data_IF_516689888203
#
_entry.id   IF_516689888203
#
_cell.length_a   1.000
_cell.length_b   1.000
_cell.length_c   1.000
_cell.angle_alpha   90.00
_cell.angle_beta   90.00
_cell.angle_gamma   90.00
#
_symmetry.space_group_name_H-M   'P 1'
#
loop_
_entity.id
_entity.type
_entity.pdbx_description
1 polymer ?
#
# COMPACT_ATOMS: atom_id res chain seq x y z
N UNK A 1 -12.58 0.24 16.94
CA UNK A 1 -12.96 0.41 15.37
C UNK A 1 -11.74 0.16 14.81
N UNK A 2 -11.06 -0.69 14.25
CA UNK A 2 -9.55 -1.42 13.91
C UNK A 2 -8.82 0.32 13.06
N UNK A 3 -8.07 1.45 12.99
CA UNK A 3 -7.98 2.27 12.17
C UNK A 3 -7.44 2.19 10.63
N UNK A 4 -6.83 0.84 10.67
CA UNK A 4 -6.16 0.42 9.54
C UNK A 4 -6.89 -0.12 8.98
N UNK A 5 -8.70 -0.61 9.24
CA UNK A 5 -9.83 -0.78 8.16
C UNK A 5 -10.43 0.33 7.49
N UNK A 6 -9.88 1.42 7.63
CA UNK A 6 -10.08 2.33 6.87
C UNK A 6 -9.09 2.55 6.15
N UNK A 7 -8.06 2.32 5.46
CA UNK A 7 -7.25 2.31 4.62
C UNK A 7 -8.15 1.35 3.40
N UNK A 8 -8.09 2.27 2.32
CA UNK A 8 -8.35 1.76 1.04
C UNK A 8 -7.38 1.25 0.03
N UNK A 9 -7.14 -0.13 0.17
CA UNK A 9 -6.17 -0.85 -1.22
C UNK A 9 -6.98 -0.84 -2.39
N UNK A 10 -5.82 -0.46 -3.33
CA UNK A 10 -6.16 -0.43 -4.30
C UNK A 10 -4.44 -0.87 -5.18
N UNK A 11 -4.94 -2.55 -6.17
CA UNK A 11 -3.85 -2.62 -6.97
C UNK A 11 -3.92 -2.21 -8.24
N UNK A 12 -2.45 -2.02 -8.41
CA UNK A 12 -2.06 -1.36 -10.08
C UNK A 12 -1.20 -1.62 -10.69
N UNK A 13 -1.05 -2.03 -12.34
CA UNK A 13 0.53 -2.00 -12.80
C UNK A 13 0.78 -1.21 -13.03
N UNK A 14 0.45 0.12 -13.03
CA UNK A 14 0.91 1.38 -13.32
C UNK A 14 1.11 2.47 -11.99
N UNK A 15 2.68 2.52 -11.91
CA UNK A 15 2.96 3.50 -11.31
C UNK A 15 1.96 4.96 -10.83
N UNK A 16 1.22 5.11 -9.50
CA UNK A 16 0.07 6.31 -9.56
C UNK A 16 0.75 7.95 -9.35
N UNK A 17 2.01 7.99 -9.79
CA UNK A 17 2.04 9.29 -9.99
C UNK A 17 3.34 9.54 -11.51
N UNK A 18 3.32 8.21 -11.94
CA UNK A 18 4.67 9.08 -12.90
C UNK A 18 3.71 8.16 -14.21
N UNK A 19 2.87 7.38 -14.16
CA UNK A 19 1.72 6.32 -15.04
C UNK A 19 2.89 5.55 -15.46
N UNK A 20 3.96 5.13 -15.09
CA UNK A 20 4.71 4.15 -15.78
C UNK A 20 4.34 2.91 -15.25
N UNK A 21 4.80 2.01 -16.35
CA UNK A 21 4.39 0.42 -16.01
C UNK A 21 5.03 0.35 -15.25
N UNK A 22 4.48 -1.03 -14.26
CA UNK A 22 5.15 -1.94 -13.24
C UNK A 22 6.14 -2.85 -14.09
N UNK A 23 7.18 -2.90 -13.33
CA UNK A 23 8.36 -3.92 -13.53
C UNK A 23 7.44 -5.08 -13.90
N UNK A 24 7.94 -6.23 -15.01
CA UNK A 24 7.43 -7.19 -15.28
C UNK A 24 7.20 -8.57 -13.56
N UNK A 25 6.04 -9.11 -13.20
CA UNK A 25 5.91 -9.48 -12.22
C UNK A 25 6.33 -8.92 -11.10
N UNK A 26 5.74 -6.96 -11.18
CA UNK A 26 5.31 -6.06 -10.18
C UNK A 26 4.37 -6.21 -9.70
N UNK A 27 4.14 -5.65 -8.84
CA UNK A 27 2.37 -4.90 -8.78
C UNK A 27 3.05 -3.61 -7.76
N UNK A 28 2.02 -2.30 -7.82
CA UNK A 28 1.86 -1.74 -6.73
C UNK A 28 0.57 -1.38 -5.86
N UNK A 29 0.59 -1.57 -4.82
CA UNK A 29 -0.07 -1.33 -3.96
C UNK A 29 -0.35 -0.17 -3.51
N UNK A 30 -1.78 0.32 -3.31
CA UNK A 30 -1.72 2.23 -3.39
C UNK A 30 -2.80 1.91 -2.25
N UNK A 31 -2.33 2.56 -1.30
CA UNK A 31 -3.77 3.18 0.10
C UNK A 31 -3.16 4.46 0.14
N UNK A 32 -5.21 4.59 0.45
CA UNK A 32 -5.73 6.08 1.04
C UNK A 32 -6.55 5.48 2.07
N UNK A 33 -5.65 6.48 2.74
CA UNK A 33 -6.59 6.94 4.25
C UNK A 33 -6.82 8.52 4.40
N UNK A 34 -7.99 8.79 4.34
CA UNK A 34 -8.82 10.07 4.33
C UNK A 34 -8.29 11.07 3.19
N UNK A 35 -7.26 11.72 3.63
CA UNK A 35 -6.05 12.65 2.45
C UNK A 35 -5.30 12.49 2.65
N UNK A 36 -4.46 11.48 3.07
CA UNK A 36 -3.13 10.65 2.62
C UNK A 36 -3.24 9.39 1.91
N UNK A 37 -2.34 9.28 0.63
CA UNK A 37 -1.74 8.49 0.15
C UNK A 37 -0.83 8.21 0.08
N UNK A 38 -0.59 6.54 -0.06
CA UNK A 38 0.71 6.38 0.11
C UNK A 38 0.74 4.71 -0.72
N UNK A 39 2.09 4.58 -1.24
CA UNK A 39 1.78 3.23 -2.57
C UNK A 39 3.49 2.91 -2.12
N UNK A 40 3.71 1.65 -2.62
CA UNK A 40 4.23 0.61 -2.85
C UNK A 40 4.85 -0.15 -3.41
N UNK A 41 5.87 -0.57 -4.23
CA UNK A 41 6.08 -2.02 -5.32
C UNK A 41 5.88 -3.48 -4.29
N UNK A 42 5.22 -4.51 -4.67
CA UNK A 42 5.97 -5.50 -4.36
C UNK A 42 5.61 -6.48 -5.57
N UNK A 43 6.00 -7.76 -5.56
CA UNK A 43 6.24 -8.92 -6.17
C UNK A 43 4.85 -9.47 -6.47
N UNK A 44 4.62 -9.90 -7.37
CA UNK A 44 3.31 -11.17 -7.56
C UNK A 44 3.33 -11.55 -7.11
N UNK A 45 4.53 -13.06 -6.82
CA UNK A 45 4.46 -13.67 -5.62
C UNK A 45 4.47 -13.48 -4.46
N UNK A 46 5.04 -12.39 -3.84
CA UNK A 46 4.84 -11.88 -2.55
C UNK A 46 3.30 -11.52 -2.00
N UNK A 47 2.78 -10.75 -3.44
CA UNK A 47 1.61 -10.55 -3.19
C UNK A 47 0.70 -11.71 -3.14
N UNK A 48 0.38 -12.97 -3.80
CA UNK A 48 -0.35 -13.59 -3.76
C UNK A 48 -0.10 -14.60 -2.04
N UNK A 49 1.00 -14.29 -1.36
CA UNK A 49 1.23 -14.51 -0.08
C UNK A 49 1.07 -14.04 0.91
N UNK A 50 0.43 -12.73 0.30
CA UNK A 50 -0.38 -11.56 1.71
C UNK A 50 -1.78 -11.33 1.59
N UNK A 51 -2.01 -11.86 2.56
CA UNK A 51 -3.73 -11.39 3.08
C UNK A 51 -4.18 -9.85 3.18
N UNK A 52 -5.02 -9.21 2.60
CA UNK A 52 -5.43 -8.00 2.63
C UNK A 52 -5.13 -6.88 3.65
N UNK A 53 -5.44 -7.94 5.28
CA UNK A 53 -5.14 -7.27 6.53
C UNK A 53 -3.67 -7.07 6.21
N UNK A 54 -2.44 -7.87 6.06
CA UNK A 54 -1.50 -7.30 5.57
C UNK A 54 -0.92 -6.11 5.23
N UNK A 55 -1.88 -6.11 4.02
CA UNK A 55 -0.99 -4.90 2.63
C UNK A 55 -1.87 -3.67 3.20
N UNK A 56 -3.36 -3.53 3.93
CA UNK A 56 -3.90 -2.92 5.06
C UNK A 56 -2.78 -2.16 6.12
N UNK A 57 -2.17 -3.07 6.88
CA UNK A 57 -0.70 -2.90 8.08
C UNK A 57 0.06 -2.05 7.05
N UNK A 58 0.55 -2.17 6.44
CA UNK A 58 2.05 -1.91 5.81
C UNK A 58 1.82 -0.77 5.37
N UNK A 59 0.23 -0.76 4.39
CA UNK A 59 -0.08 0.51 4.32
C UNK A 59 -0.16 2.01 5.46
N UNK A 60 -0.82 1.39 6.23
CA UNK A 60 -1.13 2.10 7.36
C UNK A 60 0.37 2.59 8.44
N UNK A 61 0.91 1.97 8.17
CA UNK A 61 2.38 2.43 8.86
C UNK A 61 3.01 3.33 7.70
N UNK A 62 3.11 3.17 6.81
CA UNK A 62 3.29 4.05 5.94
C UNK A 62 2.55 5.61 5.41
N UNK A 63 1.08 5.17 5.52
CA UNK A 63 0.02 6.66 5.72
C UNK A 63 -0.14 7.22 7.29
N UNK A 64 0.90 6.36 8.13
CA UNK A 64 0.84 7.28 9.75
C UNK A 64 1.79 6.29 10.20
N UNK A 65 3.02 7.30 10.35
CA UNK A 65 4.34 6.72 10.59
C UNK A 65 4.24 7.26 12.06
N UNK A 66 4.24 6.44 12.96
CA UNK A 66 4.73 6.77 14.42
C UNK A 66 5.93 7.35 14.26
N UNK A 67 5.64 8.71 14.34
CA UNK A 67 6.67 9.77 14.25
C UNK A 67 6.99 9.12 16.24
N UNK A 68 8.37 8.49 16.59
CA UNK A 68 8.82 8.41 17.51
C UNK A 68 8.62 9.71 18.46
N UNK A 69 7.64 9.92 19.60
CA UNK A 69 7.53 10.98 20.28
C UNK A 69 8.97 10.66 21.29
N UNK A 70 10.19 11.29 20.81
CA UNK A 70 11.40 10.79 22.14
C UNK A 70 10.61 12.14 22.80
#
# INVERSE_FOLDING_TARGET
MSKFKDVVVTLSKKHPQTAEPVQAGHTFVIGVLGKKTAFYEISTEQLNNLHNDDLQRELFQLLHPQTPHH
#
